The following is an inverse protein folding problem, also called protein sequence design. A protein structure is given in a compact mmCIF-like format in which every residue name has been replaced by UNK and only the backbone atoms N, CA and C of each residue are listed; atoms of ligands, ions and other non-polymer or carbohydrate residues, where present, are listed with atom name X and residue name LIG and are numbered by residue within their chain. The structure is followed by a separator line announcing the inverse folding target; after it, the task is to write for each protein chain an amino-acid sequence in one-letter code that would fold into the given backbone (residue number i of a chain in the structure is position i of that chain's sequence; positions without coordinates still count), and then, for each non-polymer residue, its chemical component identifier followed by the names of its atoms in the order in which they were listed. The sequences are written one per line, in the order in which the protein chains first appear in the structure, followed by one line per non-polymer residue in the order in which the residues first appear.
data_IF_104484949304
#
_entry.id   IF_104484949304
#
_cell.length_a   1.000
_cell.length_b   1.000
_cell.length_c   1.000
_cell.angle_alpha   90.00
_cell.angle_beta   90.00
_cell.angle_gamma   90.00
#
_symmetry.space_group_name_H-M   'P 1'
#
loop_
_entity.id
_entity.type
_entity.pdbx_description
1 polymer ?
#
# COMPACT_ATOMS: atom_id res chain seq x y z
N UNK A 1 9.52 7.86 -14.82
CA UNK A 1 8.96 7.06 -14.14
C UNK A 1 7.82 8.07 -12.69
N UNK A 2 6.89 7.37 -12.35
CA UNK A 2 6.15 7.89 -11.66
C UNK A 2 6.61 7.59 -10.80
N UNK A 3 6.76 8.64 -9.38
CA UNK A 3 7.14 8.95 -8.27
C UNK A 3 6.25 9.74 -7.69
N UNK A 4 5.68 9.88 -6.44
CA UNK A 4 5.06 10.60 -5.51
C UNK A 4 6.07 11.73 -4.97
N UNK A 5 6.01 12.74 -4.84
CA UNK A 5 6.70 14.23 -4.21
C UNK A 5 5.67 14.11 -2.68
N UNK A 6 6.47 14.11 -1.45
CA UNK A 6 6.08 14.44 -0.17
C UNK A 6 7.55 15.25 0.73
N UNK A 7 6.51 16.10 1.51
CA UNK A 7 6.85 16.79 2.50
C UNK A 7 6.93 16.82 3.65
N UNK A 8 7.15 16.90 5.49
CA UNK A 8 7.54 16.83 6.64
C UNK A 8 6.96 15.54 6.92
N UNK A 9 6.32 15.22 8.01
CA UNK A 9 5.51 13.91 8.60
C UNK A 9 4.51 13.50 8.44
N UNK A 10 4.91 12.10 7.38
CA UNK A 10 3.70 11.03 7.54
C UNK A 10 3.94 9.49 8.10
N UNK A 11 2.45 9.38 7.99
CA UNK A 11 2.68 7.90 8.10
C UNK A 11 1.94 7.49 7.46
N UNK A 12 2.29 6.21 6.33
CA UNK A 12 2.07 5.26 5.47
C UNK A 12 1.39 3.75 6.22
N UNK A 13 0.57 3.69 5.63
CA UNK A 13 -0.26 2.28 5.50
C UNK A 13 -0.91 1.79 4.40
N UNK A 14 -0.20 0.58 4.48
CA UNK A 14 -0.88 -0.26 3.60
C UNK A 14 -1.84 -1.12 3.52
N UNK A 15 -3.31 -0.27 3.01
CA UNK A 15 -5.08 -0.40 3.03
C UNK A 15 -4.60 -1.79 2.35
N UNK A 16 -4.68 -1.91 1.13
CA UNK A 16 -4.58 -3.11 0.33
C UNK A 16 -3.46 -3.55 -0.39
N UNK A 17 -3.33 -5.22 -0.69
CA UNK A 17 -2.41 -5.07 -1.37
C UNK A 17 -3.32 -6.99 -2.27
N UNK A 18 -3.85 -6.43 -3.60
CA UNK A 18 -4.45 -7.49 -4.54
C UNK A 18 -3.19 -8.22 -5.31
N UNK A 19 -1.81 -7.45 -5.26
CA UNK A 19 -0.78 -8.09 -6.70
C UNK A 19 -0.39 -9.33 -5.69
N UNK A 20 -0.21 -9.96 -6.67
CA UNK A 20 0.82 -11.60 -6.08
C UNK A 20 2.10 -11.18 -6.79
N UNK A 21 2.40 -10.24 -7.14
CA UNK A 21 3.91 -10.16 -6.96
C UNK A 21 4.35 -9.16 -5.42
N UNK A 22 6.12 -9.32 -5.40
CA UNK A 22 6.36 -8.90 -4.07
C UNK A 22 6.59 -7.01 -4.32
N UNK A 23 6.24 -6.45 -3.73
CA UNK A 23 5.95 -4.60 -3.18
C UNK A 23 6.98 -4.51 -2.70
N UNK A 24 7.49 -2.94 -3.34
CA UNK A 24 8.33 -1.95 -2.09
C UNK A 24 8.47 -1.00 -2.70
N UNK A 25 8.42 -0.21 -1.84
CA UNK A 25 8.31 1.25 -1.12
C UNK A 25 9.98 1.80 -1.41
N UNK A 26 10.10 2.73 -2.52
CA UNK A 26 11.78 2.90 -2.36
C UNK A 26 11.66 4.56 -2.18
N UNK A 27 12.35 4.96 -0.69
CA UNK A 27 12.12 6.64 -0.13
C UNK A 27 13.72 7.46 -0.99
N UNK A 28 13.48 8.18 -1.31
CA UNK A 28 14.80 9.21 -1.77
C UNK A 28 14.38 10.66 -1.43
N UNK A 29 15.89 11.45 -1.64
CA UNK A 29 15.93 12.75 -0.83
C UNK A 29 16.09 12.45 0.65
N UNK A 30 15.72 13.17 1.48
CA UNK A 30 15.36 13.71 2.76
C UNK A 30 15.73 12.12 3.70
N UNK A 31 14.74 11.53 2.91
CA UNK A 31 14.70 10.35 4.00
C UNK A 31 14.92 8.85 2.69
N UNK A 32 15.82 8.16 3.23
CA UNK A 32 16.63 7.19 1.94
C UNK A 32 16.46 5.93 2.96
N UNK A 33 15.40 5.26 2.46
CA UNK A 33 15.26 3.92 2.84
C UNK A 33 14.27 3.19 1.98
N UNK A 34 14.38 1.66 2.00
CA UNK A 34 13.66 1.04 1.04
C UNK A 34 12.72 -0.20 2.35
N UNK A 35 11.13 -0.28 1.89
CA UNK A 35 10.52 -1.12 2.63
C UNK A 35 9.49 -1.87 1.45
N UNK A 36 10.25 -3.30 2.02
CA UNK A 36 8.95 -4.10 1.48
C UNK A 36 7.70 -4.22 2.08
N UNK A 37 6.96 -4.49 0.97
CA UNK A 37 5.14 -4.58 1.60
C UNK A 37 4.18 -5.39 1.32
N UNK A 38 3.11 -5.27 3.23
CA UNK A 38 2.55 -6.06 2.63
C UNK A 38 1.55 -5.37 3.80
N UNK A 39 -0.07 -6.41 3.23
CA UNK A 39 -1.34 -5.88 3.78
C UNK A 39 -1.11 -5.40 5.30
N UNK A 40 -1.85 -3.84 5.70
CA UNK A 40 -2.22 -3.83 7.15
C UNK A 40 -0.12 -3.22 7.78
N UNK A 41 0.80 -3.31 7.15
CA UNK A 41 2.22 -2.77 7.10
C UNK A 41 1.87 -1.35 7.48
N UNK A 42 2.56 -0.48 8.70
CA UNK A 42 2.83 1.00 8.80
C UNK A 42 4.28 0.82 8.79
N UNK A 43 4.67 2.16 8.61
CA UNK A 43 5.87 2.64 8.47
C UNK A 43 5.70 4.47 8.71
N UNK A 44 6.32 5.27 9.20
CA UNK A 44 7.07 6.76 8.92
C UNK A 44 7.37 7.10 8.40
N UNK A 45 7.34 8.40 8.03
CA UNK A 45 8.70 9.35 7.00
C UNK A 45 8.44 10.39 7.30
N UNK A 46 9.54 11.19 7.65
CA UNK A 46 9.98 12.54 7.70
C UNK A 46 11.03 13.41 7.39
N UNK A 47 10.80 14.51 6.46
CA UNK A 47 11.63 15.08 5.76
C UNK A 47 11.13 16.25 4.61
N UNK A 48 11.75 17.53 5.05
CA UNK A 48 11.76 18.33 4.32
C UNK A 48 11.11 18.50 2.63
N UNK A 49 11.89 17.47 1.83
CA UNK A 49 11.55 16.91 0.44
C UNK A 49 12.06 15.81 0.29
N UNK A 50 10.91 14.53 0.11
CA UNK A 50 11.10 13.35 0.03
C UNK A 50 10.64 12.94 -1.11
N UNK A 51 10.62 11.63 -1.89
CA UNK A 51 9.82 10.80 -3.05
C UNK A 51 9.56 9.85 -2.47
N UNK A 52 8.61 9.37 -3.20
CA UNK A 52 8.34 7.75 -2.94
C UNK A 52 7.98 6.86 -4.45
N UNK A 53 8.64 5.80 -5.09
CA UNK A 53 8.81 5.26 -5.78
C UNK A 53 8.26 3.64 -5.54
N UNK A 54 6.89 3.38 -6.29
CA UNK A 54 6.15 1.70 -6.19
C UNK A 54 7.40 1.12 -7.09
N UNK A 55 8.39 -0.29 -6.80
CA UNK A 55 8.50 -1.08 -7.40
C UNK A 55 7.62 -2.62 -6.80
N UNK A 56 7.71 -3.39 -8.12
CA UNK A 56 8.14 -5.05 -8.14
C UNK A 56 8.45 -5.80 -8.28
N UNK A 57 8.62 -6.94 -7.97
CA UNK A 57 9.61 -7.90 -8.31
C UNK A 57 8.60 -9.62 -8.77
N UNK A 58 8.92 -10.11 -9.89
CA UNK A 58 7.73 -11.02 -10.01
C UNK A 58 8.28 -12.32 -10.03
N UNK A 59 9.15 -12.25 -9.19
CA UNK A 59 10.19 -14.09 -8.77
C UNK A 59 11.37 -13.82 -9.41
N UNK A 60 11.93 -12.56 -9.94
CA UNK A 60 13.31 -12.99 -10.76
C UNK A 60 14.26 -12.46 -10.37
N UNK A 61 14.33 -11.78 -9.19
CA UNK A 61 14.83 -11.03 -8.48
C UNK A 61 15.33 -9.68 -9.09
N UNK A 62 14.56 -9.23 -9.77
CA UNK A 62 14.57 -7.85 -10.25
C UNK A 62 13.74 -6.83 -10.06
N UNK A 63 14.08 -5.90 -9.40
CA UNK A 63 12.73 -4.92 -9.02
C UNK A 63 12.82 -3.72 -10.00
N UNK A 64 11.26 -3.28 -10.02
CA UNK A 64 10.64 -3.00 -11.81
C UNK A 64 9.83 -1.79 -11.12
N UNK A 65 9.70 -0.82 -11.71
CA UNK A 65 8.76 0.47 -11.26
C UNK A 65 7.71 0.07 -11.58
N UNK A 66 6.66 -0.04 -10.61
CA UNK A 66 5.17 0.09 -11.14
C UNK A 66 4.73 0.67 -12.09
N UNK A 67 3.81 0.05 -13.14
CA UNK A 67 3.69 0.67 -14.32
C UNK A 67 2.61 2.25 -14.48
N UNK A 68 1.86 2.09 -13.01
CA UNK A 68 1.32 3.05 -12.75
C UNK A 68 0.83 3.82 -11.39
N UNK A 69 1.06 5.01 -11.21
CA UNK A 69 0.68 5.35 -10.02
C UNK A 69 0.08 6.56 -10.30
N UNK A 70 -1.49 6.54 -8.86
CA UNK A 70 -2.39 7.46 -9.03
C UNK A 70 -2.50 7.93 -7.55
N UNK A 71 -2.00 9.25 -7.35
CA UNK A 71 -1.69 9.74 -5.78
C UNK A 71 -3.00 10.40 -6.14
N UNK A 72 -4.10 10.22 -5.37
CA UNK A 72 -4.78 11.20 -4.75
C UNK A 72 -4.84 12.66 -4.24
N UNK A 73 -5.79 13.48 -3.98
CA UNK A 73 -5.68 14.64 -3.53
C UNK A 73 -5.36 14.35 -2.08
N UNK A 74 -5.09 15.45 -1.52
CA UNK A 74 -4.62 15.35 0.06
C UNK A 74 -5.87 16.15 0.64
N UNK A 75 -6.82 15.17 0.98
CA UNK A 75 -8.18 15.60 1.85
C UNK A 75 -7.97 16.31 3.02
N UNK A 76 -8.36 17.33 3.77
CA UNK A 76 -8.70 17.02 5.54
C UNK A 76 -9.63 16.70 5.72
N UNK A 77 -9.37 15.22 7.11
CA UNK A 77 -10.41 14.87 7.55
C UNK A 77 -10.17 14.94 9.33
N UNK A 78 -11.28 16.03 9.53
CA UNK A 78 -10.79 16.29 11.31
C UNK A 78 -9.90 16.96 11.24
N UNK A 79 -8.86 16.30 12.12
CA UNK A 79 -7.45 16.69 12.82
C UNK A 79 -6.11 16.10 11.56
N UNK A 80 -6.80 15.68 10.96
CA UNK A 80 -5.17 15.14 10.00
C UNK A 80 -5.91 15.62 8.38
N UNK A 81 -4.71 15.14 7.12
CA UNK A 81 -4.54 15.18 6.73
C UNK A 81 -4.49 14.03 6.01
N UNK A 82 -5.41 13.36 4.74
CA UNK A 82 -4.67 12.22 4.57
C UNK A 82 -5.19 12.10 2.68
N UNK A 83 -3.95 11.02 2.20
CA UNK A 83 -3.63 10.97 1.07
C UNK A 83 -3.84 9.45 0.29
N UNK A 84 -4.76 8.93 -0.32
CA UNK A 84 -4.73 8.03 -0.59
C UNK A 84 -3.47 7.25 -2.13
N UNK A 85 -2.87 6.76 -2.43
CA UNK A 85 -2.19 6.00 -3.53
C UNK A 85 -2.76 5.18 -3.99
N UNK A 86 -2.80 4.92 -4.73
CA UNK A 86 -3.14 3.91 -5.82
C UNK A 86 -2.63 3.19 -6.80
N UNK A 87 -1.88 2.15 -6.95
CA UNK A 87 -0.95 1.46 -7.61
C UNK A 87 -1.64 0.46 -8.94
N UNK A 88 -0.98 0.46 -10.07
CA UNK A 88 -0.39 -1.05 -10.69
C UNK A 88 0.76 -1.13 -11.19
N UNK A 89 0.74 -2.34 -11.32
CA UNK A 89 2.42 -3.27 -11.00
C UNK A 89 2.40 -3.29 -12.43
N UNK A 90 1.23 -3.97 -13.57
CA UNK A 90 1.66 -4.11 -15.18
C UNK A 90 -0.32 -4.34 -15.23
N UNK A 91 0.21 -3.78 -16.08
CA UNK A 91 -1.35 -4.11 -17.49
C UNK A 91 -1.33 -5.60 -17.89
N UNK A 92 -2.32 -6.06 -17.57
CA UNK A 92 -2.89 -7.39 -18.79
C UNK A 92 -4.38 -7.02 -19.00
N UNK A 93 -4.52 -7.84 -19.54
CA UNK A 93 -5.78 -7.89 -20.81
C UNK A 93 -7.08 -8.17 -19.93
N UNK A 94 -7.93 -7.39 -19.41
CA UNK A 94 -8.93 -7.81 -18.42
C UNK A 94 -8.60 -6.85 -16.80
N UNK A 95 -7.39 -6.45 -16.83
CA UNK A 95 -6.83 -5.42 -15.89
C UNK A 95 -6.43 -4.69 -15.95
N UNK A 96 -6.99 -3.14 -15.83
CA UNK A 96 -6.46 -2.01 -15.71
C UNK A 96 -6.94 -1.41 -14.58
N UNK A 97 -7.00 -1.72 -13.28
CA UNK A 97 -7.44 -0.77 -12.08
C UNK A 97 -6.47 -0.53 -11.48
N UNK A 98 -6.39 0.23 -10.36
CA UNK A 98 -5.21 1.04 -9.63
C UNK A 98 -5.66 0.71 -7.99
N UNK A 99 -5.80 -1.31 -7.94
CA UNK A 99 -5.61 -1.63 -7.10
C UNK A 99 -4.94 -3.09 -6.59
N UNK A 100 -3.87 -3.06 -7.44
CA UNK A 100 -2.50 -3.91 -7.36
C UNK A 100 -2.05 -3.64 -5.69
N UNK A 101 -2.26 -2.44 -5.22
CA UNK A 101 -1.12 -1.31 -4.23
C UNK A 101 -2.24 -0.47 -3.42
N UNK A 102 -2.63 0.13 -2.27
CA UNK A 102 -3.12 1.15 -1.82
C UNK A 102 -2.52 1.24 -0.67
N UNK A 103 -2.23 2.71 -0.44
CA UNK A 103 -1.61 2.92 0.63
C UNK A 103 -2.53 4.35 1.25
N UNK A 104 -2.62 4.37 2.28
CA UNK A 104 -3.68 5.75 2.81
C UNK A 104 -2.20 6.51 4.11
N UNK A 105 -2.00 7.47 3.99
CA UNK A 105 -1.15 8.12 4.04
C UNK A 105 -1.67 9.21 4.54
N UNK A 106 -1.24 9.52 5.79
CA UNK A 106 -1.97 10.38 7.22
C UNK A 106 -0.98 11.09 7.95
N UNK A 107 -1.09 12.49 8.04
CA UNK A 107 -0.28 13.29 8.97
C UNK A 107 -1.58 13.98 9.54
N UNK A 108 -1.11 15.02 10.90
CA UNK A 108 -1.72 15.50 11.80
C UNK A 108 -1.55 17.16 11.56
N UNK A 109 -3.11 17.82 11.19
CA UNK A 109 -3.12 19.19 10.67
C UNK A 109 -2.50 20.17 11.43
N UNK A 110 -2.21 19.82 13.13
CA UNK A 110 -1.40 20.55 13.53
C UNK A 110 0.05 20.77 12.95
N UNK A 111 1.00 20.18 11.98
CA UNK A 111 1.77 20.42 11.65
C UNK A 111 1.72 21.24 10.26
N UNK A 112 0.62 21.94 9.66
CA UNK A 112 0.58 22.87 8.86
C UNK A 112 0.21 22.38 7.85
N UNK A 113 -0.71 23.09 6.98
CA UNK A 113 -1.20 22.21 5.41
C UNK A 113 -0.32 21.80 4.51
N UNK A 114 -0.01 20.49 3.61
CA UNK A 114 1.11 20.42 3.12
C UNK A 114 1.05 21.01 1.61
N UNK A 115 2.19 21.27 1.52
CA UNK A 115 2.66 22.02 -0.16
C UNK A 115 2.54 21.05 -1.18
N UNK A 116 2.09 19.77 -0.97
CA UNK A 116 2.07 19.16 -2.37
C UNK A 116 0.87 18.97 -3.24
N UNK A 117 0.69 19.54 -3.70
CA UNK A 117 -0.43 19.91 -4.85
C UNK A 117 -0.07 19.94 -6.21
N UNK A 118 -0.91 19.75 -6.71
CA UNK A 118 -1.27 18.92 -8.69
C UNK A 118 -0.86 20.54 -9.04
N UNK A 119 -0.10 21.04 -9.84
CA UNK A 119 0.23 22.45 -10.26
C UNK A 119 0.82 23.44 -9.44
N UNK A 120 1.20 22.80 -8.37
CA UNK A 120 2.03 24.25 -7.12
C UNK A 120 0.98 25.13 -6.54
N UNK A 121 -0.30 24.18 -6.31
CA UNK A 121 -1.38 24.82 -5.32
C UNK A 121 -1.71 24.09 -4.35
N UNK A 122 -1.09 24.62 -2.77
CA UNK A 122 -1.73 23.06 -1.85
C UNK A 122 -3.20 23.09 -2.17
N UNK A 123 -3.33 21.67 -2.09
CA UNK A 123 -5.16 21.52 -2.20
C UNK A 123 -5.34 20.46 -0.76
N UNK A 124 -5.67 21.44 0.63
CA UNK A 124 -6.21 20.45 1.09
C UNK A 124 -8.15 20.80 0.85
N UNK A 125 -8.42 19.78 0.20
CA UNK A 125 -9.94 19.75 0.36
C UNK A 125 -10.15 19.67 1.34
N UNK A 126 -11.21 20.91 2.04
CA UNK A 126 -12.37 20.57 3.30
C UNK A 126 -13.22 19.70 2.68
N UNK A 127 -13.13 18.33 2.79
CA UNK A 127 -14.06 17.57 2.60
C UNK A 127 -15.07 17.76 4.08
N UNK A 128 -16.62 18.43 4.02
CA UNK A 128 -17.43 18.32 4.72
C UNK A 128 -18.09 17.04 4.48
N UNK A 129 -18.02 16.03 5.59
CA UNK A 129 -18.28 14.95 5.52
C UNK A 129 -19.89 14.41 5.50
N UNK A 130 -20.67 15.79 4.82
CA UNK A 130 -21.98 15.62 5.48
C UNK A 130 -22.51 14.98 4.40
N UNK A 131 -21.78 14.40 3.42
CA UNK A 131 -22.61 13.89 1.67
C UNK A 131 -22.08 12.54 0.56
N UNK A 132 -21.04 12.17 1.73
CA UNK A 132 -20.35 10.85 1.05
C UNK A 132 -21.31 9.88 1.23
N UNK A 133 -21.74 8.69 0.95
CA UNK A 133 -22.09 7.39 1.29
C UNK A 133 -20.63 6.92 2.28
N UNK A 134 -21.00 6.36 3.28
CA UNK A 134 -20.42 5.74 4.32
C UNK A 134 -18.98 4.85 3.42
N UNK A 135 -18.02 5.02 3.48
CA UNK A 135 -16.32 5.01 3.89
C UNK A 135 -16.37 3.96 4.90
N UNK A 136 -15.77 2.59 4.62
CA UNK A 136 -16.42 1.73 5.78
C UNK A 136 -15.08 2.51 7.02
N UNK A 137 -15.37 3.12 8.02
CA UNK A 137 -14.76 3.22 9.09
C UNK A 137 -14.10 1.76 9.93
N UNK A 138 -12.98 1.11 9.50
CA UNK A 138 -12.45 0.16 9.88
C UNK A 138 -12.44 0.49 11.78
N UNK A 139 -13.34 -0.44 12.44
CA UNK A 139 -12.89 -0.12 13.79
C UNK A 139 -11.42 -0.18 14.26
N UNK A 140 -11.88 0.59 15.42
CA UNK A 140 -10.32 0.97 16.31
C UNK A 140 -10.13 -0.38 16.65
N UNK A 141 -9.40 -1.46 16.56
CA UNK A 141 -8.64 -2.57 17.22
C UNK A 141 -7.97 -2.25 18.97
N UNK A 142 -9.23 -2.31 19.68
CA UNK A 142 -9.06 -2.08 20.57
C UNK A 142 -8.77 -3.87 20.99
N UNK A 143 -7.91 -4.05 21.85
CA UNK A 143 -7.03 -5.38 22.31
C UNK A 143 -8.47 -6.26 23.45
N UNK A 144 -8.89 -7.37 22.32
CA UNK A 144 -9.80 -7.81 23.47
C UNK A 144 -9.53 -9.48 23.24
N UNK A 145 -9.53 -10.63 23.85
CA UNK A 145 -9.47 -12.26 23.81
C UNK A 145 -10.04 -12.65 22.62
N UNK A 146 -9.04 -13.08 22.18
CA UNK A 146 -9.47 -14.32 21.21
C UNK A 146 -10.74 -15.70 21.75
N UNK A 147 -11.32 -15.91 22.22
CA UNK A 147 -12.16 -17.51 22.43
C UNK A 147 -11.77 -18.22 21.20
N UNK A 148 -11.53 -19.33 21.22
CA UNK A 148 -11.08 -20.53 20.46
C UNK A 148 -12.20 -21.27 19.92
N UNK A 149 -11.55 -21.97 18.85
CA UNK A 149 -12.36 -23.14 17.63
C UNK A 149 -13.15 -22.40 16.79
N UNK A 150 -12.55 -22.57 15.19
CA UNK A 150 -13.16 -23.71 14.51
C UNK A 150 -12.12 -24.06 13.63
N UNK A 151 -11.59 -25.23 13.90
CA UNK A 151 -10.82 -25.84 12.77
C UNK A 151 -11.94 -26.62 11.52
N UNK A 152 -11.84 -25.87 10.69
CA UNK A 152 -12.98 -26.79 9.27
C UNK A 152 -11.47 -27.26 8.61
N UNK A 153 -11.37 -28.71 8.73
CA UNK A 153 -10.96 -29.43 7.95
C UNK A 153 -11.53 -29.52 6.79
N UNK A 154 -10.91 -29.79 5.37
CA UNK A 154 -11.14 -29.73 3.80
C UNK A 154 -10.04 -31.21 3.93
N UNK A 155 -10.67 -32.13 3.39
CA UNK A 155 -9.83 -32.87 3.16
C UNK A 155 -9.36 -33.35 1.65
N UNK A 156 -7.97 -33.99 1.88
CA UNK A 156 -7.48 -34.91 0.67
C UNK A 156 -8.62 -35.89 -0.50
N UNK A 157 -8.84 -35.54 -1.49
CA UNK A 157 -8.31 -37.06 -2.34
C UNK A 157 -7.16 -36.47 -3.56
N UNK A 158 -6.56 -37.13 -4.00
CA UNK A 158 -5.79 -38.63 -4.19
C UNK A 158 -4.39 -38.37 -5.27
N UNK A 159 -3.99 -39.64 -5.17
CA UNK A 159 -2.46 -39.66 -5.82
C UNK A 159 -2.32 -39.56 -7.68
N UNK A 160 -1.47 -39.38 -7.78
CA UNK A 160 -0.15 -39.63 -8.92
C UNK A 160 1.90 -39.03 -8.74
N UNK A 161 2.29 -39.91 -8.96
CA UNK A 161 2.96 -41.10 -8.99
C UNK A 161 4.34 -41.32 -8.32
N UNK A 162 4.60 -42.38 -8.47
CA UNK A 162 5.98 -42.95 -8.42
C UNK A 162 7.01 -42.63 -9.92
N UNK A 163 8.36 -42.25 -8.77
CA UNK A 163 9.33 -42.69 -9.98
C UNK A 163 10.59 -43.88 -9.21
N UNK A 164 10.33 -45.05 -9.91
CA UNK A 164 11.38 -46.23 -9.62
C UNK A 164 12.93 -45.27 -9.63
N UNK A 165 14.11 -45.65 -8.69
CA UNK A 165 15.19 -45.26 -9.08
C UNK A 165 15.91 -47.08 -8.37
N UNK A 166 16.14 -47.72 -9.52
CA UNK A 166 16.95 -48.35 -9.40
C UNK A 166 18.49 -49.04 -8.50
N UNK A 167 18.16 -50.29 -8.06
CA UNK A 167 19.72 -51.01 -7.43
C UNK A 167 20.99 -51.09 -8.25
N UNK A 168 22.22 -51.02 -7.89
CA UNK A 168 23.40 -51.23 -8.93
C UNK A 168 24.34 -50.62 -8.11
N UNK A 169 25.51 -51.15 -7.34
CA UNK A 169 26.25 -52.70 -7.37
C UNK A 169 26.42 -53.01 -6.19
#
# INVERSE_FOLDING_TARGET
MSAVSMSGTWQITVVSKESLFAQRLVFSGDVQKTLELGAGMSASASGRRWRLRFEHNRGDGVWRPNVSVEAGAIVRCGNEFQRLIATKDVFWTGDRAHDDLKLLLTRPASGGAPEEGVGGVPFAVGVDLQGMPDMPVLPAMDSAEAPPERLRSYGRPGSAGTPLRRRSF
#
